data_IF_498258364986
#
_entry.id   IF_498258364986
#
_cell.length_a   1.000
_cell.length_b   1.000
_cell.length_c   1.000
_cell.angle_alpha   90.00
_cell.angle_beta   90.00
_cell.angle_gamma   90.00
#
_symmetry.space_group_name_H-M   'P 1'
#
loop_
_entity.id
_entity.type
_entity.pdbx_description
1 polymer ?
#
# COMPACT_ATOMS: atom_id res chain seq x y z
N UNK A 1 0.26 17.90 -16.75
CA UNK A 1 1.45 17.61 -15.52
C UNK A 1 0.18 17.65 -14.28
N UNK A 2 -0.63 16.17 -13.89
CA UNK A 2 -1.23 16.06 -12.86
C UNK A 2 -0.18 15.59 -11.67
N UNK A 3 0.27 16.22 -10.80
CA UNK A 3 0.60 15.88 -9.67
C UNK A 3 -0.53 16.02 -8.73
N UNK A 4 -1.28 14.71 -8.31
CA UNK A 4 -2.74 14.58 -7.27
C UNK A 4 -1.76 14.03 -5.98
N UNK A 5 -1.13 14.69 -5.13
CA UNK A 5 -1.00 14.05 -3.94
C UNK A 5 -2.17 14.51 -2.96
N UNK A 6 -2.46 13.28 -2.89
CA UNK A 6 -3.62 12.84 -2.25
C UNK A 6 -3.68 13.46 -0.47
N UNK A 7 -3.82 14.15 -0.59
CA UNK A 7 -4.06 14.42 1.39
C UNK A 7 -4.39 13.55 2.30
N UNK A 8 -5.26 12.34 1.56
CA UNK A 8 -5.45 10.75 2.44
C UNK A 8 -4.05 9.94 3.06
N UNK A 9 -4.17 10.35 4.44
CA UNK A 9 -3.18 9.45 5.32
C UNK A 9 -3.87 7.67 4.98
N UNK A 10 -2.67 6.96 4.51
CA UNK A 10 -3.25 5.19 4.12
C UNK A 10 -2.32 4.52 5.83
N UNK A 11 -2.88 3.75 6.11
CA UNK A 11 -2.94 2.76 7.37
C UNK A 11 -1.60 1.73 6.39
N UNK A 12 -0.51 1.75 5.94
CA UNK A 12 0.89 0.98 5.16
C UNK A 12 0.91 -0.77 5.93
N UNK A 13 0.45 -1.43 5.46
CA UNK A 13 0.40 -2.86 5.87
C UNK A 13 1.22 -3.68 5.29
N UNK A 14 2.27 -3.97 5.25
CA UNK A 14 3.03 -4.69 4.74
C UNK A 14 2.66 -6.26 4.99
N UNK A 15 2.56 -7.33 3.77
CA UNK A 15 2.11 -8.99 4.26
C UNK A 15 3.28 -9.60 3.41
N UNK A 16 3.21 -10.71 3.87
CA UNK A 16 4.71 -11.67 3.54
C UNK A 16 4.81 -11.96 2.05
N UNK A 17 2.97 -12.12 1.29
CA UNK A 17 3.14 -12.95 -0.24
C UNK A 17 1.65 -12.52 -0.77
N UNK A 18 1.78 -12.43 -1.78
CA UNK A 18 0.54 -12.32 -2.41
C UNK A 18 -0.48 -13.41 -1.74
N UNK A 19 -0.21 -14.65 -1.92
CA UNK A 19 -1.13 -15.58 -1.02
C UNK A 19 -1.63 -15.03 0.25
N UNK A 20 -0.85 -14.32 0.81
CA UNK A 20 -1.29 -13.82 2.33
C UNK A 20 -2.50 -12.59 2.06
N UNK A 21 -1.78 -12.06 0.71
CA UNK A 21 -2.66 -10.34 0.24
C UNK A 21 -3.91 -11.15 -0.06
N UNK A 22 -3.85 -12.07 -0.86
CA UNK A 22 -4.94 -12.97 -1.21
C UNK A 22 -6.27 -13.53 -0.28
N UNK A 23 -5.45 -13.44 0.61
CA UNK A 23 -6.38 -14.22 1.50
C UNK A 23 -7.28 -13.13 2.96
N UNK A 24 -6.26 -11.86 2.75
CA UNK A 24 -7.45 -11.07 3.62
C UNK A 24 -8.46 -10.54 3.10
N UNK A 25 -9.53 -10.42 4.33
CA UNK A 25 -10.54 -10.29 4.12
C UNK A 25 -11.07 -8.82 4.62
N UNK A 26 -11.73 -7.52 3.78
CA UNK A 26 -12.36 -6.76 4.54
C UNK A 26 -13.63 -6.73 5.12
N UNK A 27 -14.05 -7.67 5.61
CA UNK A 27 -15.56 -8.15 6.10
C UNK A 27 -16.03 -7.61 7.37
N UNK A 28 -14.98 -7.23 8.12
CA UNK A 28 -15.00 -6.49 9.46
C UNK A 28 -14.91 -5.03 9.09
N UNK A 29 -15.73 -4.39 8.60
CA UNK A 29 -15.52 -3.07 8.18
C UNK A 29 -15.77 -2.19 9.44
N UNK A 30 -16.57 -2.92 10.50
CA UNK A 30 -16.29 -2.13 11.86
C UNK A 30 -15.23 -2.11 12.67
N UNK A 31 -14.48 -3.36 12.88
CA UNK A 31 -13.28 -3.66 13.57
C UNK A 31 -12.21 -2.68 12.89
N UNK A 32 -12.21 -2.60 11.93
CA UNK A 32 -11.33 -1.98 10.83
C UNK A 32 -11.68 -0.54 10.91
N UNK A 33 -12.91 -0.33 11.19
CA UNK A 33 -13.07 1.44 11.21
C UNK A 33 -12.68 1.80 12.50
N UNK A 34 -13.18 1.01 13.78
CA UNK A 34 -12.74 1.38 15.27
C UNK A 34 -11.40 1.31 15.27
N UNK A 35 -10.17 0.26 14.73
CA UNK A 35 -9.06 0.38 14.59
C UNK A 35 -8.39 1.64 14.20
N UNK A 36 -8.68 2.31 12.54
CA UNK A 36 -8.93 3.59 12.52
C UNK A 36 -8.52 4.55 12.93
N UNK A 37 -9.85 4.20 14.00
CA UNK A 37 -10.28 5.50 14.58
C UNK A 37 -9.12 5.47 16.28
N UNK A 38 -8.66 4.71 16.34
CA UNK A 38 -7.86 4.42 17.49
C UNK A 38 -6.41 4.64 17.07
N UNK A 39 -5.83 4.85 16.23
CA UNK A 39 -4.36 5.24 15.92
C UNK A 39 -4.32 6.87 16.05
N UNK A 40 -5.49 7.64 15.85
CA UNK A 40 -5.40 9.16 16.10
C UNK A 40 -5.17 9.72 14.74
N UNK A 41 -4.40 8.90 13.75
CA UNK A 41 -3.77 9.40 12.26
C UNK A 41 -4.65 9.63 11.47
N UNK A 42 -5.67 10.08 11.50
CA UNK A 42 -6.91 10.23 10.44
C UNK A 42 -6.62 9.78 9.25
N UNK A 43 -6.57 8.07 9.36
CA UNK A 43 -6.35 7.83 8.06
C UNK A 43 -7.41 7.52 7.68
N UNK A 44 -7.68 7.53 6.02
CA UNK A 44 -9.02 7.51 5.29
C UNK A 44 -9.30 6.17 4.86
N UNK A 45 -7.94 5.31 5.14
CA UNK A 45 -8.32 3.59 4.84
C UNK A 45 -6.95 2.81 5.39
N UNK A 46 -7.27 1.37 4.68
CA UNK A 46 -6.11 0.80 4.72
C UNK A 46 -5.41 0.04 3.55
N UNK A 47 -3.89 0.23 3.87
CA UNK A 47 -3.34 -0.10 2.25
C UNK A 47 -2.97 -1.03 2.45
N UNK A 48 -2.92 -2.55 2.22
CA UNK A 48 -2.52 -3.74 2.04
C UNK A 48 -1.52 -3.81 1.15
N UNK A 49 -0.21 -4.60 1.21
CA UNK A 49 0.59 -4.68 0.11
C UNK A 49 1.54 -5.73 -0.02
N UNK A 50 1.76 -6.66 -0.98
CA UNK A 50 2.87 -7.52 -1.34
C UNK A 50 3.82 -7.82 -2.03
N UNK A 51 5.24 -8.07 -1.74
CA UNK A 51 6.12 -8.12 -2.77
C UNK A 51 6.38 -9.33 -4.26
N UNK A 52 5.78 -9.03 -5.36
CA UNK A 52 6.01 -10.12 -6.37
C UNK A 52 7.17 -10.30 -5.88
N UNK A 53 7.98 -11.55 -5.77
CA UNK A 53 9.31 -12.14 -6.28
C UNK A 53 8.90 -12.70 -7.46
N UNK A 54 9.69 -11.90 -8.51
CA UNK A 54 9.85 -11.71 -9.92
C UNK A 54 11.01 -12.75 -10.11
N UNK A 55 11.31 -13.89 -10.42
CA UNK A 55 12.79 -14.17 -10.38
C UNK A 55 13.59 -13.88 -11.72
N UNK A 56 12.74 -12.30 -12.48
CA UNK A 56 13.12 -12.73 -13.72
C UNK A 56 13.73 -11.01 -13.52
N UNK A 57 14.83 -10.99 -14.27
CA UNK A 57 16.03 -10.17 -14.36
C UNK A 57 16.47 -8.74 -14.44
N UNK A 58 14.85 -8.10 -14.60
CA UNK A 58 14.11 -6.62 -14.20
C UNK A 58 14.72 -6.47 -12.49
N UNK A 59 15.72 -5.66 -12.50
CA UNK A 59 16.36 -5.01 -10.61
C UNK A 59 14.78 -4.12 -10.05
N UNK A 60 13.43 -4.27 -10.70
CA UNK A 60 12.56 -3.20 -10.26
C UNK A 60 11.10 -4.00 -9.36
N UNK A 61 11.55 -3.63 -8.36
CA UNK A 61 10.40 -4.57 -7.20
C UNK A 61 9.14 -4.21 -7.89
N UNK A 62 8.71 -4.85 -7.51
CA UNK A 62 7.01 -5.03 -7.91
C UNK A 62 6.45 -5.38 -7.07
N UNK A 63 5.16 -4.37 -6.78
CA UNK A 63 4.06 -4.76 -5.86
C UNK A 63 2.49 -5.20 -6.53
N UNK A 64 2.21 -5.97 -5.66
CA UNK A 64 0.59 -5.81 -5.92
C UNK A 64 -0.01 -5.33 -4.26
N UNK A 65 -1.41 -4.18 -4.49
CA UNK A 65 -1.90 -3.94 -3.50
C UNK A 65 -3.00 -3.57 -3.23
N UNK A 66 -4.11 -4.08 -2.10
CA UNK A 66 -5.22 -3.62 -1.86
C UNK A 66 -5.45 -2.72 -1.20
N UNK A 67 -6.93 -1.89 -1.24
CA UNK A 67 -7.22 -0.64 -0.65
C UNK A 67 -8.81 -1.06 -0.35
N UNK A 68 -8.80 -0.64 1.17
CA UNK A 68 -9.99 -0.43 1.57
C UNK A 68 -9.91 0.48 2.50
N UNK A 69 -11.39 1.09 2.25
CA UNK A 69 -11.99 2.69 3.37
C UNK A 69 -13.22 2.44 3.70
N UNK A 70 -13.69 3.10 4.53
CA UNK A 70 -14.39 2.72 5.50
C UNK A 70 -15.81 3.50 4.63
N UNK A 71 -15.33 4.43 3.99
CA UNK A 71 -15.89 5.49 3.06
C UNK A 71 -16.50 5.52 1.89
N UNK A 72 -16.08 3.80 1.38
CA UNK A 72 -16.27 3.60 -0.23
C UNK A 72 -16.52 2.74 -0.03
N UNK A 73 -17.57 1.64 -0.52
CA UNK A 73 -18.49 0.79 -0.48
C UNK A 73 -17.42 -0.02 -1.00
N UNK A 74 -16.88 -0.41 -1.71
CA UNK A 74 -16.12 -1.38 -2.92
C UNK A 74 -14.49 -1.12 -2.61
N UNK A 75 -13.46 -2.52 -2.49
CA UNK A 75 -12.57 -2.20 -2.20
C UNK A 75 -11.98 -1.63 -3.52
N UNK A 76 -10.96 -0.51 -3.90
CA UNK A 76 -10.53 -0.10 -4.88
C UNK A 76 -8.82 -1.16 -5.25
N UNK A 77 -9.07 -1.61 -6.19
CA UNK A 77 -7.58 -2.40 -6.78
C UNK A 77 -6.52 -1.57 -7.31
N UNK A 78 -6.66 -0.15 -7.64
CA UNK A 78 -5.98 0.30 -7.63
C UNK A 78 -6.02 2.06 -7.59
N UNK A 79 -5.39 2.19 -6.34
CA UNK A 79 -5.65 3.62 -6.10
C UNK A 79 -4.16 4.11 -6.11
N UNK A 80 -3.85 5.02 -7.30
CA UNK A 80 -2.96 5.84 -7.57
C UNK A 80 -2.46 6.78 -6.55
N UNK A 81 -3.34 7.30 -5.86
CA UNK A 81 -2.94 8.18 -4.62
C UNK A 81 -2.23 7.43 -3.49
N UNK A 82 -2.17 5.67 -3.82
CA UNK A 82 -1.31 5.11 -2.63
C UNK A 82 -0.03 5.06 -2.88
N UNK A 83 0.60 4.35 -4.46
CA UNK A 83 1.52 4.44 -5.05
C UNK A 83 2.34 4.80 -4.60
N UNK A 84 2.69 6.28 -4.72
CA UNK A 84 3.32 7.20 -4.16
C UNK A 84 3.75 7.49 -2.82
N UNK A 85 2.57 7.59 -1.65
CA UNK A 85 3.21 6.92 -0.46
C UNK A 85 3.67 5.92 -0.23
N UNK A 86 3.71 4.64 -1.01
CA UNK A 86 4.26 2.98 -1.13
C UNK A 86 5.63 3.16 -1.35
N UNK A 87 5.83 4.09 -2.21
CA UNK A 87 7.45 4.13 -2.65
C UNK A 87 8.05 5.01 -1.69
N UNK A 88 7.46 5.98 -0.94
CA UNK A 88 7.87 6.77 -0.12
C UNK A 88 8.05 5.92 1.21
N UNK A 89 7.27 4.94 1.75
CA UNK A 89 7.63 3.92 2.76
C UNK A 89 8.46 2.95 2.40
N UNK A 90 8.64 2.40 1.03
CA UNK A 90 9.88 1.44 0.47
C UNK A 90 11.33 1.98 1.02
N UNK A 91 11.39 3.21 0.29
CA UNK A 91 12.45 3.89 0.37
C UNK A 91 12.58 4.57 1.72
N UNK A 92 12.15 5.27 2.66
CA UNK A 92 12.19 5.25 4.12
C UNK A 92 12.56 3.65 5.26
N UNK A 93 12.36 2.55 4.79
CA UNK A 93 12.45 1.18 5.17
C UNK A 93 13.22 0.47 4.64
N UNK A 94 14.64 1.28 3.59
CA UNK A 94 15.77 0.91 2.53
C UNK A 94 14.96 -0.75 2.17
N UNK A 95 13.60 -0.31 1.62
CA UNK A 95 13.31 -1.85 0.72
C UNK A 95 13.77 -1.11 -0.85
N UNK A 96 14.16 -0.21 -0.99
CA UNK A 96 14.06 0.76 -2.30
C UNK A 96 15.95 1.12 -2.15
N UNK A 97 16.68 0.87 -2.58
CA UNK A 97 17.86 1.56 -3.08
C UNK A 97 18.33 2.56 -3.80
N UNK A 98 19.33 3.30 -4.28
CA UNK A 98 19.60 4.05 -5.36
C UNK A 98 19.89 3.23 -6.14
N UNK A 99 19.60 3.87 -7.93
CA UNK A 99 20.25 2.82 -8.46
C UNK A 99 21.35 4.13 -8.78
N UNK A 100 22.41 3.49 -8.79
CA UNK A 100 23.57 3.70 -8.88
C UNK A 100 23.38 3.86 -10.62
N UNK A 101 23.35 4.59 -11.17
CA UNK A 101 23.26 5.12 -12.68
C UNK A 101 25.36 4.54 -12.84
N UNK A 102 25.34 3.75 -12.72
CA UNK A 102 26.62 3.51 -13.66
C UNK A 102 27.01 4.18 -14.65
N UNK A 103 28.33 4.94 -14.74
CA UNK A 103 29.35 5.57 -16.00
C UNK A 103 29.56 4.43 -16.96
#
# INVERSE_FOLDING_TARGET
MVITTSPARHSMIPVQSLHVLGTVSFADKEGISKELASTESYNSGVYVFASIQDESESNTPRFVARFFSPGISMEDPATGSAAGPLAAYLWANNVLTYAENGH
#
